data_IF_550328657780
#
_entry.id   IF_550328657780
#
_cell.length_a   1.000
_cell.length_b   1.000
_cell.length_c   1.000
_cell.angle_alpha   90.00
_cell.angle_beta   90.00
_cell.angle_gamma   90.00
#
_symmetry.space_group_name_H-M   'P 1'
#
loop_
_entity.id
_entity.type
_entity.pdbx_description
1 polymer ?
#
# COMPACT_ATOMS: atom_id res chain seq x y z
N UNK A 1 9.99 -36.49 -31.30
CA UNK A 1 9.24 -35.25 -30.30
C UNK A 1 9.59 -34.81 -29.35
N UNK A 2 10.77 -34.94 -28.85
CA UNK A 2 11.15 -34.62 -27.47
C UNK A 2 11.22 -32.79 -27.47
N UNK A 3 11.52 -32.00 -28.94
CA UNK A 3 11.78 -30.90 -28.26
C UNK A 3 11.14 -29.60 -28.13
N UNK A 4 9.77 -30.22 -28.47
CA UNK A 4 8.26 -29.13 -28.53
C UNK A 4 7.83 -29.06 -26.61
N UNK A 5 7.82 -29.75 -25.88
CA UNK A 5 7.63 -29.74 -24.21
C UNK A 5 9.07 -29.42 -23.74
N UNK A 6 10.10 -28.96 -23.79
CA UNK A 6 11.47 -28.62 -22.97
C UNK A 6 11.37 -26.74 -23.37
N UNK A 7 10.49 -26.47 -24.66
CA UNK A 7 10.21 -25.03 -24.75
C UNK A 7 8.80 -24.32 -23.94
N UNK A 8 7.87 -25.79 -23.94
CA UNK A 8 7.16 -24.73 -23.37
C UNK A 8 7.18 -24.61 -21.41
N UNK A 9 7.96 -25.91 -21.13
CA UNK A 9 7.99 -25.69 -19.84
C UNK A 9 9.18 -24.41 -19.43
N UNK A 10 9.97 -24.18 -20.20
CA UNK A 10 10.90 -22.81 -20.11
C UNK A 10 9.76 -21.32 -19.86
N UNK A 11 9.10 -21.06 -21.46
CA UNK A 11 8.26 -20.42 -21.32
C UNK A 11 7.38 -19.93 -20.39
N UNK A 12 6.85 -20.83 -19.64
CA UNK A 12 5.50 -20.79 -18.25
C UNK A 12 6.50 -20.96 -17.17
N UNK A 13 7.94 -21.20 -17.15
CA UNK A 13 8.51 -20.71 -16.20
C UNK A 13 9.30 -19.35 -16.15
N UNK A 14 9.71 -18.49 -17.16
CA UNK A 14 9.41 -17.38 -17.12
C UNK A 14 8.60 -16.73 -17.17
N UNK A 15 7.46 -16.87 -17.16
CA UNK A 15 6.13 -16.38 -17.59
C UNK A 15 5.69 -16.17 -15.76
N UNK A 16 6.19 -17.36 -15.14
CA UNK A 16 5.88 -17.17 -13.84
C UNK A 16 6.68 -16.64 -12.86
N UNK A 17 7.96 -16.71 -13.38
CA UNK A 17 8.95 -15.84 -12.21
C UNK A 17 9.05 -14.13 -12.82
N UNK A 18 8.64 -13.94 -13.60
CA UNK A 18 7.94 -12.62 -13.97
C UNK A 18 6.93 -12.23 -13.46
N UNK A 19 5.75 -12.60 -13.48
CA UNK A 19 4.63 -12.86 -12.87
C UNK A 19 4.99 -12.20 -11.01
N UNK A 20 6.24 -13.22 -10.08
CA UNK A 20 6.24 -13.39 -8.89
C UNK A 20 7.35 -12.03 -8.90
N UNK A 21 8.21 -11.98 -9.69
CA UNK A 21 8.63 -10.18 -9.53
C UNK A 21 7.56 -8.95 -9.46
N UNK A 22 6.78 -8.92 -10.19
CA UNK A 22 5.61 -8.15 -10.36
C UNK A 22 4.43 -7.92 -9.28
N UNK A 23 4.44 -9.11 -8.10
CA UNK A 23 3.60 -9.48 -7.36
C UNK A 23 2.86 -8.23 -5.98
N UNK A 24 4.59 -7.52 -5.94
CA UNK A 24 4.41 -6.20 -4.95
C UNK A 24 3.16 -5.29 -5.65
N UNK A 25 4.01 -4.89 -7.04
CA UNK A 25 3.65 -3.92 -7.74
C UNK A 25 1.61 -4.23 -8.37
N UNK A 26 1.44 -5.71 -8.22
CA UNK A 26 0.32 -5.79 -8.52
C UNK A 26 -0.59 -5.75 -7.42
N UNK A 27 -0.04 -6.50 -6.12
CA UNK A 27 -1.02 -5.68 -4.71
C UNK A 27 -1.35 -4.68 -4.74
N UNK A 28 -0.42 -3.49 -5.02
CA UNK A 28 -0.60 -1.95 -4.44
C UNK A 28 -1.58 -1.23 -5.73
N UNK A 29 -1.46 -1.98 -6.69
CA UNK A 29 -2.43 -1.56 -7.52
C UNK A 29 -4.01 -2.00 -7.74
N UNK A 30 -3.95 -3.35 -7.31
CA UNK A 30 -5.55 -3.88 -6.69
C UNK A 30 -5.94 -3.15 -5.48
N UNK A 31 -4.97 -2.80 -4.89
CA UNK A 31 -5.52 -1.87 -3.36
C UNK A 31 -5.59 -0.22 -3.72
N UNK A 32 -5.23 0.25 -4.65
CA UNK A 32 -5.31 1.54 -5.24
C UNK A 32 -6.74 1.82 -5.98
N UNK A 33 -7.09 0.69 -6.67
CA UNK A 33 -8.39 0.38 -6.76
C UNK A 33 -9.33 0.27 -5.58
N UNK A 34 -9.17 -0.48 -5.13
CA UNK A 34 -10.25 -0.64 -3.70
C UNK A 34 -10.45 0.37 -3.16
N UNK A 35 -9.38 1.52 -2.98
CA UNK A 35 -9.30 2.97 -2.12
C UNK A 35 -9.96 3.78 -2.85
N UNK A 36 -9.75 3.73 -3.99
CA UNK A 36 -10.31 5.08 -4.82
C UNK A 36 -11.82 4.39 -5.07
N UNK A 37 -12.56 3.60 -4.90
CA UNK A 37 -13.39 2.96 -5.18
C UNK A 37 -14.71 3.13 -3.59
N UNK A 38 -13.71 2.78 -2.42
CA UNK A 38 -14.52 3.39 -1.35
C UNK A 38 -14.45 4.84 -1.13
N UNK A 39 -13.25 5.15 -1.83
CA UNK A 39 -13.59 6.50 -1.77
C UNK A 39 -14.27 7.42 -2.00
N UNK A 40 -14.84 7.28 -3.83
CA UNK A 40 -15.59 7.25 -4.51
C UNK A 40 -17.25 7.51 -3.88
N UNK A 41 -17.10 6.33 -3.29
CA UNK A 41 -18.71 5.92 -2.65
C UNK A 41 -18.67 6.20 -1.60
N UNK A 42 -17.50 7.09 -0.90
CA UNK A 42 -17.78 7.34 0.61
C UNK A 42 -18.23 9.30 0.09
N UNK A 43 -17.70 9.65 -0.92
CA UNK A 43 -18.07 11.12 -1.46
C UNK A 43 -19.25 11.10 -1.95
N UNK A 44 -20.09 10.02 -2.53
CA UNK A 44 -21.63 9.55 -3.19
C UNK A 44 -22.39 9.70 -2.22
N UNK A 45 -21.93 9.14 -0.97
CA UNK A 45 -22.81 8.71 0.33
C UNK A 45 -23.33 10.37 1.60
N UNK A 46 -22.12 11.11 1.23
CA UNK A 46 -22.53 12.19 2.21
C UNK A 46 -23.71 13.10 1.63
N UNK A 47 -24.42 12.95 2.70
CA UNK A 47 -25.98 13.60 2.79
C UNK A 47 -25.63 14.77 3.73
N UNK A 48 -26.38 15.86 3.12
CA UNK A 48 -25.68 16.84 3.74
C UNK A 48 -26.44 17.46 4.85
N UNK A 49 -26.94 17.11 5.29
CA UNK A 49 -27.71 16.57 6.73
C UNK A 49 -26.79 16.73 8.04
N UNK A 50 -26.03 15.88 7.54
CA UNK A 50 -25.12 15.24 8.60
C UNK A 50 -23.51 16.30 8.58
N UNK A 51 -23.03 16.39 7.47
CA UNK A 51 -22.42 17.61 7.69
C UNK A 51 -22.36 18.95 8.12
N UNK A 52 -23.99 19.06 8.85
CA UNK A 52 -23.92 20.84 8.76
C UNK A 52 -23.69 20.17 10.92
N UNK A 53 -23.64 18.84 10.98
CA UNK A 53 -23.52 18.20 12.97
C UNK A 53 -21.95 18.31 12.86
N UNK A 54 -21.02 17.94 12.34
CA UNK A 54 -19.82 17.49 12.69
C UNK A 54 -18.95 18.42 12.04
N UNK A 55 -19.24 19.15 10.74
CA UNK A 55 -18.03 20.25 11.05
C UNK A 55 -17.54 21.10 12.34
N UNK A 56 -17.97 21.30 13.67
CA UNK A 56 -17.87 22.00 14.50
C UNK A 56 -16.67 20.99 15.25
N UNK A 57 -16.66 19.62 14.78
CA UNK A 57 -15.88 18.91 15.61
C UNK A 57 -14.90 18.54 15.09
N UNK A 58 -13.25 19.39 15.35
CA UNK A 58 -11.44 18.74 15.52
C UNK A 58 -11.49 17.74 14.73
N UNK A 59 -11.91 16.86 14.45
CA UNK A 59 -11.71 15.75 13.48
C UNK A 59 -11.75 16.18 12.10
N UNK A 60 -10.36 17.05 11.46
CA UNK A 60 -10.45 17.93 10.90
C UNK A 60 -9.86 16.98 9.32
N UNK A 61 -9.84 15.53 9.80
CA UNK A 61 -9.17 15.03 8.37
C UNK A 61 -10.59 14.17 8.24
N UNK A 62 -11.62 14.30 7.27
CA UNK A 62 -12.36 13.43 6.37
C UNK A 62 -12.02 12.19 6.31
N UNK A 63 -12.83 10.84 6.69
CA UNK A 63 -12.07 9.47 6.27
C UNK A 63 -11.70 9.54 4.91
N UNK A 64 -12.78 10.23 3.95
CA UNK A 64 -12.46 10.76 2.21
C UNK A 64 -11.05 10.95 2.04
N UNK A 65 -10.34 11.82 2.91
CA UNK A 65 -8.91 12.34 2.81
C UNK A 65 -8.00 11.38 2.99
N UNK A 66 -8.48 10.16 3.90
CA UNK A 66 -7.33 9.17 4.24
C UNK A 66 -7.63 7.67 3.67
N UNK A 67 -8.74 7.98 2.36
CA UNK A 67 -9.02 6.45 1.75
C UNK A 67 -8.07 7.33 0.34
N UNK A 68 -8.08 8.84 0.15
CA UNK A 68 -7.29 9.65 -1.16
C UNK A 68 -6.24 9.08 -0.86
N UNK A 69 -5.48 9.36 0.10
CA UNK A 69 -4.21 9.67 0.62
C UNK A 69 -3.63 7.81 0.50
N UNK A 70 -4.43 7.21 1.14
CA UNK A 70 -3.94 5.51 0.66
C UNK A 70 -4.13 5.17 -0.86
N UNK A 71 -5.13 5.59 -1.39
CA UNK A 71 -5.38 5.11 -2.96
C UNK A 71 -3.77 5.93 -3.49
N UNK A 72 -3.82 7.59 -3.76
CA UNK A 72 -2.74 8.00 -3.90
C UNK A 72 -1.20 7.24 -3.80
N UNK A 73 -1.07 6.95 -2.41
CA UNK A 73 -0.04 6.42 -1.31
C UNK A 73 0.35 4.96 -2.47
N UNK A 74 -0.48 3.64 -2.85
CA UNK A 74 -0.79 2.29 -3.23
C UNK A 74 -0.25 2.76 -4.86
N UNK A 75 -0.79 4.01 -5.42
CA UNK A 75 -0.29 4.19 -6.95
C UNK A 75 0.81 4.26 -7.04
N UNK A 76 1.67 5.45 -6.02
CA UNK A 76 3.09 5.57 -6.06
C UNK A 76 3.86 4.37 -5.37
N UNK A 77 3.72 3.87 -4.74
CA UNK A 77 3.93 1.82 -4.54
C UNK A 77 4.32 1.06 -5.31
N UNK A 78 3.28 1.24 -6.20
CA UNK A 78 2.73 0.12 -7.23
C UNK A 78 3.77 1.00 -8.72
N UNK A 79 3.45 2.09 -9.09
CA UNK A 79 4.86 2.64 -9.95
C UNK A 79 6.12 2.07 -9.66
N UNK A 80 6.64 2.58 -8.75
CA UNK A 80 7.74 2.42 -7.88
C UNK A 80 8.38 0.99 -8.10
N UNK A 81 7.53 0.14 -7.30
CA UNK A 81 7.73 -1.38 -7.63
C UNK A 81 7.97 -1.71 -9.05
N UNK A 82 6.83 -1.28 -10.16
CA UNK A 82 6.76 -1.53 -11.49
C UNK A 82 8.11 -1.27 -11.96
N UNK A 83 8.52 0.20 -11.83
CA UNK A 83 9.45 0.59 -12.73
C UNK A 83 10.57 0.40 -12.57
N UNK A 84 10.96 -0.05 -11.13
CA UNK A 84 12.53 -0.48 -10.72
C UNK A 84 12.38 -1.70 -11.43
N UNK A 85 11.78 -3.12 -11.33
CA UNK A 85 11.74 -4.09 -11.84
C UNK A 85 11.44 -3.96 -13.32
N UNK A 86 11.08 -3.26 -13.79
CA UNK A 86 10.94 -2.63 -15.65
C UNK A 86 11.66 -2.36 -15.78
N UNK A 87 12.27 -1.22 -15.58
CA UNK A 87 13.92 -0.37 -16.27
C UNK A 87 15.24 -0.97 -15.78
N UNK A 88 14.95 -1.13 -14.15
CA UNK A 88 16.42 -1.69 -13.80
C UNK A 88 16.75 -3.19 -13.88
N UNK A 89 15.63 -3.54 -14.06
CA UNK A 89 16.00 -5.45 -13.87
C UNK A 89 16.44 -5.68 -12.30
N UNK A 90 16.22 -4.94 -11.82
CA UNK A 90 16.29 -5.01 -10.01
C UNK A 90 15.48 -6.06 -9.58
N UNK A 91 16.34 -7.06 -8.52
CA UNK A 91 15.44 -7.86 -7.62
C UNK A 91 15.10 -7.32 -6.30
N UNK A 92 13.82 -7.01 -6.29
CA UNK A 92 13.60 -6.59 -5.15
C UNK A 92 13.34 -7.67 -4.01
N UNK A 93 13.47 -7.23 -2.59
CA UNK A 93 13.99 -8.03 -1.59
C UNK A 93 12.20 -8.76 -1.35
N UNK A 94 12.22 -9.46 -1.71
CA UNK A 94 10.25 -9.84 -1.65
C UNK A 94 9.94 -10.23 -0.31
N UNK A 95 10.83 -10.29 0.91
CA UNK A 95 9.91 -10.23 2.52
C UNK A 95 9.95 -9.13 2.79
N UNK A 96 11.02 -8.19 1.92
CA UNK A 96 10.61 -6.56 2.95
C UNK A 96 9.17 -5.96 1.83
N UNK A 97 9.27 -6.41 0.76
CA UNK A 97 7.79 -6.07 0.11
C UNK A 97 6.40 -6.40 0.22
N UNK A 98 6.65 -8.09 1.30
CA UNK A 98 5.45 -8.17 1.81
C UNK A 98 5.56 -7.38 2.89
N UNK A 99 6.16 -7.67 3.32
CA UNK A 99 6.50 -6.52 5.15
C UNK A 99 6.08 -5.54 4.88
N UNK A 100 6.37 -4.70 4.05
CA UNK A 100 5.62 -3.19 3.80
C UNK A 100 4.47 -3.24 3.00
N UNK A 101 4.24 -4.19 2.38
CA UNK A 101 2.31 -4.18 2.40
C UNK A 101 1.87 -4.47 3.99
N UNK A 102 1.90 -5.53 4.37
CA UNK A 102 1.18 -6.06 5.32
C UNK A 102 1.33 -4.63 6.50
N UNK A 103 2.42 -3.87 6.26
CA UNK A 103 2.60 -2.49 7.48
C UNK A 103 1.46 -1.71 6.76
N UNK A 104 1.09 -1.77 5.54
CA UNK A 104 0.39 -0.64 4.74
C UNK A 104 -0.86 -1.04 5.32
N UNK A 105 -1.07 -2.55 4.69
CA UNK A 105 -2.85 -2.71 4.84
C UNK A 105 -3.13 -2.37 6.58
N UNK A 106 -2.22 -2.76 7.75
CA UNK A 106 -2.53 -2.74 9.07
C UNK A 106 -3.37 -0.72 9.41
N UNK A 107 -2.01 -0.19 8.67
CA UNK A 107 -2.10 1.36 8.42
C UNK A 107 -3.68 1.56 8.40
N UNK A 108 -3.93 1.10 6.76
CA UNK A 108 -5.68 0.88 6.35
C UNK A 108 -6.21 0.68 7.53
N UNK A 109 -6.22 -0.52 7.73
CA UNK A 109 -7.36 -1.36 8.47
C UNK A 109 -7.29 -0.37 10.10
N UNK A 110 -6.02 -0.10 11.10
CA UNK A 110 -6.34 0.75 12.01
C UNK A 110 -6.51 1.91 12.02
N UNK A 111 -6.65 2.41 10.86
CA UNK A 111 -7.44 4.18 10.86
C UNK A 111 -8.85 4.00 10.21
N UNK A 112 -9.22 2.88 9.57
CA UNK A 112 -10.54 2.48 8.75
C UNK A 112 -11.26 2.50 10.73
N UNK A 113 -10.66 1.55 11.57
CA UNK A 113 -11.47 1.03 13.15
C UNK A 113 -11.51 2.76 13.74
N UNK A 114 -10.52 3.41 13.96
CA UNK A 114 -10.45 4.50 14.45
C UNK A 114 -11.72 5.78 13.57
N UNK A 115 -11.45 5.98 12.52
CA UNK A 115 -13.05 6.63 11.50
C UNK A 115 -14.06 5.76 12.23
N UNK A 116 -14.55 4.46 11.93
CA UNK A 116 -15.73 3.93 12.39
C UNK A 116 -16.22 3.83 13.62
N UNK A 117 -15.39 3.83 14.28
CA UNK A 117 -15.76 4.42 15.95
C UNK A 117 -15.91 5.71 16.26
N UNK A 118 -15.33 6.85 16.01
CA UNK A 118 -15.34 8.34 15.83
C UNK A 118 -16.92 8.99 15.52
N UNK A 119 -17.69 8.19 14.38
CA UNK A 119 -18.73 8.37 14.09
C UNK A 119 -19.74 8.57 14.58
N UNK A 120 -19.91 7.45 15.57
CA UNK A 120 -20.73 6.53 16.46
C UNK A 120 -21.23 8.03 17.33
N UNK A 121 -22.65 7.96 17.43
CA UNK A 121 -23.04 8.91 18.97
C UNK A 121 -22.91 7.90 20.11
N UNK A 122 -22.51 8.77 21.15
CA UNK A 122 -22.02 8.21 22.41
C UNK A 122 -20.81 7.49 23.05
N UNK A 123 -19.46 7.96 22.21
CA UNK A 123 -18.50 7.22 22.51
C UNK A 123 -17.42 7.82 23.45
N UNK A 124 -18.45 8.51 25.02
CA UNK A 124 -17.23 8.76 25.79
C UNK A 124 -16.09 7.87 26.24
N UNK A 125 -16.51 6.42 26.50
CA UNK A 125 -15.46 5.58 26.69
C UNK A 125 -14.39 5.28 25.46
N UNK A 126 -15.11 4.75 24.54
CA UNK A 126 -14.65 3.89 23.87
C UNK A 126 -13.58 4.85 23.06
N UNK A 127 -13.68 6.19 22.76
CA UNK A 127 -12.60 7.09 23.15
C UNK A 127 -11.90 7.15 23.31
N UNK A 128 -10.94 6.49 24.64
CA UNK A 128 -9.72 6.47 25.39
C UNK A 128 -8.85 5.10 24.52
N UNK A 129 -10.19 3.97 24.11
CA UNK A 129 -9.51 3.32 23.31
C UNK A 129 -9.47 3.16 21.80
N UNK A 130 -9.27 3.97 21.17
CA UNK A 130 -8.71 4.57 19.70
C UNK A 130 -7.58 5.01 20.00
N UNK A 131 -6.90 5.01 20.82
CA UNK A 131 -5.67 5.72 21.27
C UNK A 131 -4.68 4.33 20.73
N UNK A 132 -4.68 3.25 20.79
CA UNK A 132 -4.46 2.48 20.74
C UNK A 132 -4.33 2.13 19.55
N UNK A 133 -5.68 1.91 18.11
CA UNK A 133 -5.22 1.78 16.71
C UNK A 133 -4.89 2.86 16.35
N UNK A 134 -5.36 4.04 16.43
CA UNK A 134 -4.01 5.26 16.33
C UNK A 134 -2.66 5.13 16.08
N UNK A 135 -2.16 5.25 17.36
CA UNK A 135 -1.00 4.27 17.61
C UNK A 135 -0.51 3.41 16.80
N UNK A 136 -0.96 2.60 16.97
CA UNK A 136 -0.88 1.24 15.88
C UNK A 136 -1.05 1.64 14.01
N UNK A 137 -1.44 2.62 13.89
CA UNK A 137 -1.75 3.18 12.11
C UNK A 137 -0.65 4.13 12.27
N UNK A 138 -0.35 4.79 13.07
CA UNK A 138 1.20 6.12 12.80
C UNK A 138 1.97 4.89 12.80
N UNK A 139 2.74 4.13 13.48
CA UNK A 139 3.34 3.30 13.78
C UNK A 139 3.44 2.08 12.79
N UNK A 140 3.37 1.76 12.04
CA UNK A 140 2.34 0.80 10.93
C UNK A 140 2.74 1.50 9.72
N UNK A 141 2.67 3.01 9.46
CA UNK A 141 2.71 3.89 8.64
C UNK A 141 4.83 4.49 8.74
N UNK A 142 4.74 5.04 9.82
CA UNK A 142 6.13 5.11 9.80
C UNK A 142 6.93 3.75 9.28
N UNK A 143 7.22 2.78 9.65
CA UNK A 143 7.65 1.49 9.97
C UNK A 143 7.73 1.17 8.02
N UNK A 144 6.48 1.23 7.23
CA UNK A 144 5.91 0.96 6.14
C UNK A 144 7.01 2.01 5.47
N UNK A 145 6.93 3.60 5.70
CA UNK A 145 8.16 4.19 4.78
C UNK A 145 9.86 3.47 5.12
N UNK A 146 10.35 3.43 6.33
CA UNK A 146 11.10 2.80 6.68
C UNK A 146 11.74 1.51 5.54
N UNK A 147 10.72 0.63 6.03
CA UNK A 147 10.83 -0.53 4.86
C UNK A 147 11.28 -0.74 3.67
N UNK A 148 9.85 0.54 3.12
CA UNK A 148 10.64 0.71 1.85
C UNK A 148 11.77 1.78 1.18
N UNK A 149 12.27 2.40 1.64
CA UNK A 149 13.30 3.29 2.24
C UNK A 149 14.42 2.04 1.96
N UNK A 150 14.56 1.70 2.97
CA UNK A 150 15.34 0.18 3.41
C UNK A 150 15.87 -0.64 1.98
N UNK A 151 14.39 -0.79 1.30
CA UNK A 151 14.25 -1.51 0.43
C UNK A 151 15.00 -1.28 -1.00
N UNK A 152 14.88 -0.14 -1.38
CA UNK A 152 14.77 0.92 -2.55
C UNK A 152 16.04 1.29 -2.25
N UNK A 153 16.99 1.09 -1.08
CA UNK A 153 18.65 1.59 -0.82
C UNK A 153 18.95 0.16 -1.68
N UNK A 154 18.56 -1.00 -0.96
CA UNK A 154 19.59 -2.31 -1.50
C UNK A 154 19.47 -2.18 -3.23
N UNK A 155 17.87 -1.94 -3.63
CA UNK A 155 18.30 -1.70 -5.28
C UNK A 155 18.87 -0.78 -5.66
N UNK A 156 18.97 0.01 -5.16
CA UNK A 156 20.10 1.38 -5.65
C UNK A 156 21.64 0.96 -6.01
N UNK A 157 21.82 0.18 -4.56
CA UNK A 157 23.31 -0.47 -4.69
C UNK A 157 23.62 -1.31 -5.11
N UNK A 158 22.21 -2.30 -5.23
CA UNK A 158 22.54 -3.62 -6.60
C UNK A 158 23.00 -2.86 -8.03
N UNK A 159 22.06 -1.66 -8.41
CA UNK A 159 22.37 -1.41 -9.50
C UNK A 159 23.62 -0.68 -9.86
N UNK A 160 24.07 0.43 -9.17
CA UNK A 160 25.34 1.28 -8.75
C UNK A 160 26.32 -0.08 -9.12
N UNK A 161 26.42 -1.20 -8.13
CA UNK A 161 27.50 -2.30 -7.81
C UNK A 161 27.54 -2.75 -9.19
N UNK A 162 26.37 -2.86 -10.00
CA UNK A 162 26.59 -3.67 -11.47
C UNK A 162 27.07 -3.00 -12.36
N UNK A 163 26.52 -1.49 -12.42
CA UNK A 163 27.41 -0.44 -13.02
C UNK A 163 29.00 -0.16 -13.03
N UNK A 164 29.20 -0.17 -12.00
CA UNK A 164 31.14 0.02 -11.64
C UNK A 164 31.84 -1.05 -11.89
N UNK A 165 31.18 -2.45 -11.89
CA UNK A 165 31.53 -3.61 -11.72
C UNK A 165 32.12 -4.28 -13.32
N UNK A 166 31.55 -3.49 -14.17
CA UNK A 166 31.59 -3.38 -15.67
C UNK A 166 32.67 -2.69 -16.18
N UNK A 167 33.00 -1.51 -15.35
CA UNK A 167 34.59 -1.03 -15.74
C UNK A 167 35.63 -1.46 -15.00
#
# INVERSE_FOLDING_TARGET
>A
MGHCLKRNQGISCQIGWRVLLMLPAKLFAVFAIVFSACAGLGWLSSLPSVDTYVHDKYFVVEPVLVLLFCAVASVNFAVLYYAAARFFHARWNRTLSILHFSLFVCFGVSFAVVFAVSTRPGIGEALRWLVIPWFLGILSLVSCFVLFGINLAMVVVQILRARFASH
#
